data_IF_112430764936
#
_entry.id   IF_112430764936
#
_cell.length_a   1.000
_cell.length_b   1.000
_cell.length_c   1.000
_cell.angle_alpha   90.00
_cell.angle_beta   90.00
_cell.angle_gamma   90.00
#
_symmetry.space_group_name_H-M   'P 1'
#
loop_
_entity.id
_entity.type
_entity.pdbx_description
1 polymer ?
#
# COMPACT_ATOMS: atom_id res chain seq x y z
N UNK A 1 23.35 57.02 1.23
CA UNK A 1 23.53 57.51 2.88
C UNK A 1 22.94 56.38 3.48
N UNK A 2 24.27 56.02 4.31
CA UNK A 2 24.70 56.09 5.41
C UNK A 2 23.66 56.20 6.42
N UNK A 3 23.64 55.58 8.07
CA UNK A 3 24.48 55.65 9.04
C UNK A 3 23.56 54.35 9.56
N UNK A 4 24.24 52.99 10.21
CA UNK A 4 25.20 53.33 11.52
C UNK A 4 24.46 53.39 13.11
N UNK A 5 24.36 52.12 13.46
CA UNK A 5 24.49 52.61 15.08
C UNK A 5 24.33 51.05 15.70
N UNK A 6 25.06 49.68 16.20
CA UNK A 6 26.00 50.07 16.92
C UNK A 6 25.83 49.84 18.42
N UNK A 7 26.60 48.70 19.10
CA UNK A 7 26.49 48.44 20.35
C UNK A 7 26.60 46.96 20.31
N UNK A 8 28.01 46.28 20.61
CA UNK A 8 29.34 45.86 21.81
C UNK A 8 28.59 45.27 22.43
N UNK A 9 29.68 43.78 22.81
CA UNK A 9 30.85 43.65 23.51
C UNK A 9 31.60 41.94 23.07
N UNK A 10 32.14 42.38 22.24
CA UNK A 10 34.02 41.96 23.47
C UNK A 10 33.57 40.52 24.23
N UNK A 11 34.45 39.63 23.66
CA UNK A 11 35.84 39.11 24.50
C UNK A 11 36.86 37.92 23.45
N UNK A 12 38.09 38.59 23.59
CA UNK A 12 39.56 38.40 22.59
C UNK A 12 39.72 37.53 23.23
N UNK A 13 39.84 35.95 22.24
CA UNK A 13 41.94 35.66 22.78
C UNK A 13 41.69 34.64 21.43
N UNK A 14 42.83 35.38 21.06
CA UNK A 14 43.79 34.84 19.52
C UNK A 14 44.54 33.59 20.01
N UNK A 15 44.66 32.96 19.42
CA UNK A 15 45.96 32.72 18.72
C UNK A 15 45.87 32.07 17.07
N UNK A 16 46.61 32.51 16.43
CA UNK A 16 47.25 32.14 14.53
C UNK A 16 47.85 30.62 14.79
N UNK A 17 47.76 29.57 13.65
CA UNK A 17 48.11 28.49 13.11
C UNK A 17 49.10 27.73 12.64
N UNK A 18 49.46 26.57 13.15
CA UNK A 18 50.65 25.66 12.40
C UNK A 18 50.18 24.10 12.88
N UNK A 19 50.04 23.59 11.90
CA UNK A 19 51.04 22.45 11.02
C UNK A 19 50.42 21.38 10.66
N UNK A 20 50.94 20.83 9.40
CA UNK A 20 50.82 20.08 8.40
C UNK A 20 51.27 18.62 8.51
N UNK A 21 51.10 17.29 9.21
CA UNK A 21 51.32 16.44 9.03
C UNK A 21 50.06 15.62 8.66
N UNK A 22 50.30 14.62 7.50
CA UNK A 22 49.24 13.60 7.09
C UNK A 22 49.56 12.04 8.57
N UNK A 23 48.30 11.45 8.63
CA UNK A 23 48.70 10.00 8.75
C UNK A 23 47.21 9.56 8.42
N UNK A 24 47.43 8.94 7.32
CA UNK A 24 47.01 7.57 6.59
C UNK A 24 45.50 7.02 6.98
N UNK A 25 44.55 7.01 6.38
CA UNK A 25 43.06 6.09 6.86
C UNK A 25 44.63 4.45 6.64
N UNK A 26 43.92 4.02 7.71
CA UNK A 26 44.11 1.92 7.05
C UNK A 26 42.89 1.91 6.18
N UNK A 27 42.79 1.80 5.27
CA UNK A 27 42.24 1.09 4.38
C UNK A 27 42.40 -0.27 3.93
N UNK A 28 41.89 -1.14 5.19
CA UNK A 28 41.59 -2.90 4.46
C UNK A 28 40.88 -3.25 5.07
N UNK A 29 40.08 -4.09 4.18
CA UNK A 29 40.14 -5.10 3.64
C UNK A 29 38.33 -5.72 4.64
N UNK A 30 37.31 -5.66 3.95
CA UNK A 30 36.57 -6.86 3.67
C UNK A 30 34.59 -6.12 2.79
N UNK A 31 35.14 -6.66 1.73
CA UNK A 31 34.10 -6.85 0.57
C UNK A 31 33.21 -5.99 0.88
N UNK A 32 32.63 -4.93 0.07
CA UNK A 32 31.27 -4.34 -0.10
C UNK A 32 29.88 -5.04 -0.48
N UNK A 33 29.89 -5.66 0.48
CA UNK A 33 28.61 -6.83 0.43
C UNK A 33 27.85 -5.95 0.62
N UNK A 34 26.84 -5.90 -1.02
CA UNK A 34 25.88 -4.81 -1.18
C UNK A 34 24.82 -4.80 -0.18
N UNK A 35 24.14 -4.03 0.52
CA UNK A 35 23.28 -3.51 1.59
C UNK A 35 21.94 -4.78 1.01
N UNK A 36 22.12 -5.55 -0.18
CA UNK A 36 20.48 -6.26 -0.45
C UNK A 36 21.23 -7.97 0.01
N UNK A 37 22.68 -7.84 -0.19
CA UNK A 37 23.39 -9.37 0.29
C UNK A 37 23.26 -9.07 1.78
N UNK A 38 23.70 -8.21 2.34
CA UNK A 38 23.36 -8.13 4.19
C UNK A 38 21.88 -8.40 4.69
N UNK A 39 20.83 -7.54 3.90
CA UNK A 39 19.68 -7.81 4.11
C UNK A 39 19.56 -9.16 4.00
N UNK A 40 19.97 -9.75 2.72
CA UNK A 40 19.04 -11.18 2.71
C UNK A 40 19.88 -11.83 3.74
N UNK A 41 21.28 -11.95 4.63
CA UNK A 41 22.37 -12.75 5.27
C UNK A 41 20.86 -12.82 6.42
N UNK A 42 20.96 -11.31 7.50
CA UNK A 42 20.03 -11.09 8.23
C UNK A 42 18.68 -11.88 8.29
N UNK A 43 17.93 -11.67 6.97
CA UNK A 43 16.58 -11.90 7.03
C UNK A 43 16.50 -13.99 7.25
N UNK A 44 17.37 -14.23 6.80
CA UNK A 44 17.49 -15.89 6.50
C UNK A 44 18.47 -16.23 8.30
N UNK A 45 18.81 -15.49 8.71
CA UNK A 45 19.51 -15.74 9.76
C UNK A 45 18.06 -15.28 11.21
N UNK A 46 17.04 -14.49 10.71
CA UNK A 46 16.09 -14.05 11.54
C UNK A 46 14.83 -15.17 11.39
N UNK A 47 14.49 -15.43 10.25
CA UNK A 47 13.98 -16.68 9.87
C UNK A 47 14.57 -18.24 10.27
N UNK A 48 15.81 -18.73 10.68
CA UNK A 48 16.21 -19.68 11.62
C UNK A 48 15.94 -19.51 12.61
N UNK A 49 16.00 -18.47 13.43
CA UNK A 49 15.77 -18.20 14.72
C UNK A 49 13.99 -18.33 14.91
N UNK A 50 13.09 -17.66 14.47
CA UNK A 50 11.50 -18.14 13.98
C UNK A 50 11.00 -19.31 13.90
N UNK A 51 11.19 -20.16 14.84
CA UNK A 51 10.65 -21.56 14.75
C UNK A 51 9.42 -21.78 15.08
N UNK A 52 8.88 -21.12 16.17
CA UNK A 52 7.28 -21.78 16.79
C UNK A 52 6.24 -20.38 16.51
N UNK A 53 7.17 -19.38 16.72
CA UNK A 53 5.69 -18.19 16.81
C UNK A 53 6.31 -16.90 15.90
N UNK A 54 5.96 -16.45 15.22
CA UNK A 54 5.98 -14.77 14.70
C UNK A 54 5.27 -13.87 15.26
N UNK A 55 5.85 -13.51 16.58
CA UNK A 55 5.67 -11.92 17.84
C UNK A 55 5.66 -10.82 16.50
N UNK A 56 6.24 -10.65 15.84
CA UNK A 56 6.49 -8.84 15.17
C UNK A 56 7.00 -9.58 13.52
N UNK A 57 6.46 -9.22 12.68
CA UNK A 57 6.46 -9.43 11.61
C UNK A 57 7.84 -8.08 11.25
N UNK A 58 8.82 -7.86 10.54
CA UNK A 58 9.34 -7.02 10.27
C UNK A 58 8.78 -5.92 8.80
N UNK A 59 8.07 -6.71 8.22
CA UNK A 59 7.52 -6.03 6.85
C UNK A 59 6.22 -5.71 6.84
N UNK A 60 5.14 -5.12 6.39
CA UNK A 60 3.49 -4.80 6.22
C UNK A 60 3.39 -5.73 4.85
N UNK A 61 2.53 -6.86 5.20
CA UNK A 61 2.15 -8.24 4.46
C UNK A 61 0.84 -7.49 4.09
N UNK A 62 0.39 -7.98 2.93
CA UNK A 62 -1.11 -8.02 2.34
C UNK A 62 -2.21 -8.24 3.31
N UNK A 63 -2.16 -9.21 3.96
CA UNK A 63 -2.71 -9.76 5.08
C UNK A 63 -3.02 -9.11 6.49
N UNK A 64 -1.95 -7.96 6.67
CA UNK A 64 -1.88 -6.93 7.94
C UNK A 64 -2.79 -6.00 7.24
N UNK A 65 -2.83 -5.35 6.18
CA UNK A 65 -2.97 -4.30 6.21
C UNK A 65 -4.68 -5.39 5.69
N UNK A 66 -5.06 -5.72 4.84
CA UNK A 66 -6.17 -6.18 4.87
C UNK A 66 -7.07 -6.77 6.04
N UNK A 67 -6.44 -7.09 7.36
CA UNK A 67 -6.92 -7.36 8.74
C UNK A 67 -7.35 -6.26 9.53
N UNK A 68 -6.05 -5.01 9.55
CA UNK A 68 -6.74 -3.51 9.94
C UNK A 68 -8.17 -2.78 9.43
N UNK A 69 -8.44 -3.03 7.68
CA UNK A 69 -9.20 -2.61 6.71
C UNK A 69 -10.70 -3.71 7.25
N UNK A 70 -10.43 -4.89 7.43
CA UNK A 70 -11.48 -5.57 7.68
C UNK A 70 -11.96 -4.97 9.41
N UNK A 71 -11.13 -4.56 10.34
CA UNK A 71 -11.34 -4.42 11.33
C UNK A 71 -12.15 -3.14 11.60
N UNK A 72 -12.17 -2.27 11.08
CA UNK A 72 -12.37 -0.84 10.60
C UNK A 72 -13.70 -0.86 9.46
N UNK A 73 -14.10 -1.48 8.54
CA UNK A 73 -14.82 -1.75 7.92
C UNK A 73 -16.02 -3.28 8.09
N UNK A 74 -15.74 -3.91 9.26
CA UNK A 74 -16.67 -4.95 9.07
C UNK A 74 -16.34 -5.84 8.28
N UNK A 75 -15.47 -5.62 6.97
CA UNK A 75 -15.98 -6.53 5.90
C UNK A 75 -15.18 -7.78 5.97
N UNK A 76 -15.06 -9.15 5.93
CA UNK A 76 -14.16 -10.41 6.07
C UNK A 76 -12.69 -9.83 5.15
N UNK A 77 -11.95 -10.56 6.14
CA UNK A 77 -10.78 -10.88 4.96
C UNK A 77 -10.88 -11.81 3.95
N UNK A 78 -11.57 -12.63 4.00
CA UNK A 78 -11.93 -13.46 2.77
C UNK A 78 -12.64 -12.55 1.42
N UNK A 79 -13.16 -11.33 1.95
CA UNK A 79 -14.08 -10.81 0.73
C UNK A 79 -12.79 -9.70 0.22
N UNK A 80 -11.61 -9.29 0.91
CA UNK A 80 -11.21 -8.33 0.81
C UNK A 80 -9.75 -8.93 -0.05
N UNK A 81 -9.23 -10.50 -0.30
CA UNK A 81 -8.58 -10.77 -1.08
C UNK A 81 -9.25 -11.48 -2.36
N UNK A 82 -10.37 -11.52 -2.70
CA UNK A 82 -10.98 -11.58 -3.64
C UNK A 82 -10.52 -10.79 -4.81
N UNK A 83 -10.31 -11.32 -6.08
CA UNK A 83 -9.92 -10.85 -7.17
C UNK A 83 -11.50 -10.23 -7.61
N UNK A 84 -11.73 -8.75 -7.97
CA UNK A 84 -12.88 -8.39 -7.84
C UNK A 84 -13.40 -8.43 -9.54
N UNK A 85 -11.81 -8.61 -10.50
CA UNK A 85 -12.55 -9.23 -11.93
C UNK A 85 -13.62 -10.53 -11.76
N UNK A 86 -12.83 -11.35 -10.87
CA UNK A 86 -13.57 -12.74 -10.57
C UNK A 86 -15.05 -12.75 -10.54
N UNK A 87 -15.33 -11.77 -9.62
CA UNK A 87 -16.27 -11.39 -8.29
C UNK A 87 -17.36 -11.04 -9.68
N UNK A 88 -17.17 -10.64 -10.14
CA UNK A 88 -17.93 -9.38 -11.99
C UNK A 88 -18.08 -10.54 -12.51
N UNK A 89 -17.05 -11.39 -13.19
CA UNK A 89 -16.82 -12.59 -14.07
C UNK A 89 -17.81 -13.20 -13.91
N UNK A 90 -17.88 -14.32 -12.62
CA UNK A 90 -19.11 -15.24 -11.76
C UNK A 90 -20.34 -14.19 -11.13
N UNK A 91 -20.82 -13.11 -11.06
CA UNK A 91 -21.77 -12.58 -10.53
C UNK A 91 -22.94 -12.92 -11.48
N UNK A 92 -23.24 -13.11 -12.40
CA UNK A 92 -24.23 -13.97 -13.41
C UNK A 92 -24.36 -15.42 -12.65
N UNK A 93 -23.61 -15.72 -12.64
CA UNK A 93 -23.70 -17.08 -11.63
C UNK A 93 -24.69 -17.24 -10.60
N UNK A 94 -24.22 -16.23 -9.80
CA UNK A 94 -24.54 -16.65 -8.34
C UNK A 94 -25.65 -15.89 -8.15
N UNK A 95 -25.77 -14.90 -8.82
CA UNK A 95 -27.32 -14.18 -8.67
C UNK A 95 -28.50 -14.83 -9.70
N UNK A 96 -28.12 -15.82 -10.50
CA UNK A 96 -28.97 -16.37 -11.13
C UNK A 96 -29.21 -18.08 -9.88
N UNK A 97 -27.99 -18.59 -9.44
CA UNK A 97 -28.66 -19.68 -8.22
C UNK A 97 -29.49 -18.74 -6.90
N UNK A 98 -29.36 -17.63 -6.69
CA UNK A 98 -30.63 -16.81 -6.09
C UNK A 98 -32.12 -16.14 -6.62
N UNK A 99 -31.88 -15.84 -7.84
CA UNK A 99 -32.71 -15.11 -8.44
C UNK A 99 -33.17 -15.65 -9.60
N UNK A 100 -34.44 -16.30 -9.67
CA UNK A 100 -35.12 -16.99 -10.55
C UNK A 100 -35.98 -15.96 -11.48
N UNK A 101 -35.85 -16.50 -12.62
CA UNK A 101 -36.37 -16.23 -14.17
C UNK A 101 -36.19 -14.37 -14.37
N UNK A 102 -35.06 -14.17 -14.11
CA UNK A 102 -34.72 -12.38 -13.85
C UNK A 102 -33.75 -12.69 -14.88
N UNK A 103 -33.06 -13.60 -15.80
CA UNK A 103 -32.05 -13.62 -16.46
C UNK A 103 -31.45 -12.81 -17.26
N UNK A 104 -32.89 -11.85 -17.97
CA UNK A 104 -32.51 -10.82 -18.51
C UNK A 104 -31.89 -9.57 -18.19
N UNK A 105 -32.41 -9.67 -16.59
CA UNK A 105 -32.08 -8.24 -16.01
C UNK A 105 -31.01 -8.35 -15.80
N UNK A 106 -30.70 -9.42 -15.03
CA UNK A 106 -29.28 -10.18 -14.88
C UNK A 106 -27.56 -9.92 -16.07
N UNK A 107 -28.59 -10.24 -16.89
CA UNK A 107 -27.52 -9.78 -18.40
C UNK A 107 -27.55 -8.54 -18.37
N UNK A 108 -28.43 -7.76 -18.33
CA UNK A 108 -27.97 -6.50 -18.49
C UNK A 108 -27.60 -5.37 -17.41
N UNK A 109 -27.89 -6.12 -16.43
CA UNK A 109 -26.64 -5.55 -14.82
C UNK A 109 -25.17 -5.59 -14.73
N UNK A 110 -24.59 -7.50 -15.40
CA UNK A 110 -23.44 -7.31 -16.06
C UNK A 110 -22.70 -6.46 -16.68
N UNK A 111 -23.80 -6.74 -18.16
CA UNK A 111 -22.79 -6.06 -19.41
C UNK A 111 -22.79 -4.26 -19.02
N UNK A 112 -23.41 -4.05 -17.79
CA UNK A 112 -23.27 -2.58 -17.79
C UNK A 112 -22.43 -2.33 -16.50
N UNK A 113 -22.03 -3.53 -15.40
CA UNK A 113 -20.75 -3.36 -14.67
C UNK A 113 -19.54 -3.51 -15.18
N UNK A 114 -19.70 -4.48 -16.22
CA UNK A 114 -18.31 -4.70 -17.10
C UNK A 114 -17.85 -3.39 -17.51
N UNK A 115 -18.64 -2.74 -18.36
CA UNK A 115 -18.66 -1.40 -18.80
C UNK A 115 -17.85 -0.24 -17.78
N UNK A 116 -18.40 -0.28 -17.02
CA UNK A 116 -18.56 0.35 -15.83
C UNK A 116 -16.95 0.39 -15.29
N UNK A 117 -16.14 -0.83 -15.04
CA UNK A 117 -15.02 -1.29 -14.87
C UNK A 117 -13.69 -0.77 -16.26
N UNK A 118 -14.53 -1.49 -17.42
CA UNK A 118 -14.03 -0.72 -18.33
C UNK A 118 -13.04 0.74 -18.71
N UNK A 119 -13.61 1.35 -17.37
CA UNK A 119 -13.83 3.15 -17.40
C UNK A 119 -13.72 3.76 -19.37
N UNK A 120 -14.97 2.81 -19.68
CA UNK A 120 -15.19 3.53 -20.66
C UNK A 120 -16.26 4.70 -20.89
N UNK A 121 -16.08 5.34 -19.51
CA UNK A 121 -16.58 6.42 -18.99
C UNK A 121 -16.56 7.62 -18.66
N UNK A 122 -17.42 8.80 -18.52
CA UNK A 122 -16.99 10.03 -17.79
C UNK A 122 -16.73 10.19 -16.83
N UNK A 123 -15.37 10.30 -16.23
CA UNK A 123 -15.35 10.46 -14.80
C UNK A 123 -16.24 11.66 -14.09
N UNK A 124 -16.68 11.14 -12.91
CA UNK A 124 -17.64 11.72 -12.11
C UNK A 124 -18.90 11.19 -11.53
N UNK A 125 -19.38 9.74 -12.66
CA UNK A 125 -20.27 9.25 -12.48
C UNK A 125 -20.18 8.62 -11.73
N UNK A 126 -21.67 8.32 -11.03
CA UNK A 126 -21.86 6.70 -10.30
C UNK A 126 -21.55 5.31 -10.88
N UNK A 127 -20.93 4.17 -10.31
CA UNK A 127 -20.65 2.85 -10.85
C UNK A 127 -22.00 2.28 -11.90
N UNK A 128 -23.02 2.65 -11.05
CA UNK A 128 -24.26 2.18 -12.16
C UNK A 128 -25.43 3.03 -11.24
N UNK A 129 -26.47 3.38 -12.01
CA UNK A 129 -27.79 3.59 -11.70
C UNK A 129 -29.16 2.88 -12.66
N UNK A 130 -29.59 1.84 -11.62
CA UNK A 130 -30.76 0.99 -12.15
C UNK A 130 -32.13 1.28 -12.16
N UNK A 131 -33.38 1.00 -12.65
CA UNK A 131 -34.51 1.44 -12.65
C UNK A 131 -34.68 -0.01 -12.67
N UNK A 132 -35.49 -0.49 -11.27
CA UNK A 132 -35.64 -1.84 -11.41
C UNK A 132 -37.12 -1.87 -11.37
N UNK A 133 -38.04 -2.15 -12.61
CA UNK A 133 -39.19 -2.63 -13.14
C UNK A 133 -39.90 -3.07 -13.07
N UNK A 134 -40.97 -3.87 -12.28
CA UNK A 134 -41.96 -5.02 -12.54
C UNK A 134 -43.21 -5.37 -11.53
N UNK A 135 -43.97 -6.03 -11.83
CA UNK A 135 -44.97 -6.30 -10.70
C UNK A 135 -44.59 -6.76 -9.72
N UNK A 136 -45.72 -6.81 -8.38
CA UNK A 136 -45.12 -6.71 -6.99
C UNK A 136 -44.67 -8.34 -6.88
N UNK A 137 -43.22 -8.20 -6.03
CA UNK A 137 -43.20 -9.75 -5.82
C UNK A 137 -42.33 -10.45 -6.79
N UNK A 138 -41.67 -9.85 -7.43
CA UNK A 138 -40.50 -10.56 -8.39
C UNK A 138 -39.49 -9.96 -8.67
N UNK A 139 -38.75 -9.90 -6.88
CA UNK A 139 -37.49 -9.75 -6.59
C UNK A 139 -36.90 -10.61 -5.98
#
# INVERSE_FOLDING_TARGET
ESESESESEQDNTGAEPADEAGSEQPEETAETVSPVQRLAHLTAELDALHNDRLLVSPHVDKKQIAAVIAEWTGVPLNRLSQNEMSVITDLPKWLGDTIKGQDLAIASLHKHLLTARADLRRPGRPLGAFLLAGPSGVG
#
